data_IF_163847791688
#
_entry.id   IF_163847791688
#
_cell.length_a   1.000
_cell.length_b   1.000
_cell.length_c   1.000
_cell.angle_alpha   90.00
_cell.angle_beta   90.00
_cell.angle_gamma   90.00
#
_symmetry.space_group_name_H-M   'P 1'
#
loop_
_entity.id
_entity.type
_entity.pdbx_description
1 polymer ?
#
# COMPACT_ATOMS: atom_id res chain seq x y z
N UNK A 1 -23.58 -22.29 7.92
CA UNK A 1 -22.79 -21.29 8.18
C UNK A 1 -21.87 -21.32 8.66
N UNK A 2 -20.44 -21.74 8.21
CA UNK A 2 -19.12 -21.91 9.24
C UNK A 2 -18.80 -20.30 9.37
N UNK A 3 -18.58 -20.03 10.37
CA UNK A 3 -18.00 -18.79 10.98
C UNK A 3 -16.45 -19.12 9.94
N UNK A 4 -16.56 -17.94 9.27
CA UNK A 4 -14.79 -17.28 8.88
C UNK A 4 -14.41 -17.59 10.24
N UNK A 5 -13.15 -18.39 10.28
CA UNK A 5 -12.47 -18.45 11.29
C UNK A 5 -11.78 -17.20 10.91
N UNK A 6 -11.48 -16.34 12.22
CA UNK A 6 -10.50 -15.16 12.16
C UNK A 6 -8.89 -16.28 12.28
N UNK A 7 -8.32 -15.80 11.04
CA UNK A 7 -6.94 -16.39 10.82
C UNK A 7 -5.87 -14.85 11.51
N UNK A 8 -6.43 -14.79 12.74
CA UNK A 8 -5.51 -13.86 13.66
C UNK A 8 -4.43 -14.62 14.54
N UNK A 9 -3.66 -14.91 13.32
CA UNK A 9 -2.32 -15.12 13.97
C UNK A 9 -1.64 -13.50 12.92
N UNK A 10 -1.93 -12.82 13.54
CA UNK A 10 -1.48 -11.00 13.40
C UNK A 10 -0.19 -10.97 12.74
N UNK A 11 0.06 -11.03 11.58
CA UNK A 11 1.01 -11.09 11.08
C UNK A 11 1.52 -9.48 11.50
N UNK A 12 2.20 -9.14 12.69
CA UNK A 12 2.48 -7.70 13.11
C UNK A 12 3.39 -7.61 12.59
N UNK A 13 4.28 -8.01 12.03
CA UNK A 13 5.44 -7.13 11.15
C UNK A 13 5.13 -5.97 10.44
N UNK A 14 6.39 -5.32 11.06
CA UNK A 14 6.24 -3.52 10.54
C UNK A 14 5.71 -3.82 9.37
N UNK A 15 5.06 -2.91 8.78
CA UNK A 15 4.80 -2.66 7.17
C UNK A 15 5.80 -1.45 7.16
N UNK A 16 6.61 -1.33 6.19
CA UNK A 16 7.22 -0.09 5.51
C UNK A 16 6.64 0.21 3.89
N UNK A 17 6.66 1.25 4.23
CA UNK A 17 5.76 2.80 3.34
C UNK A 17 7.22 3.51 2.96
N UNK A 18 6.99 3.99 1.62
CA UNK A 18 8.03 4.80 0.94
C UNK A 18 7.51 5.69 -0.22
N UNK A 19 7.48 6.89 0.09
CA UNK A 19 7.12 7.93 -1.41
C UNK A 19 8.42 7.79 -2.21
N UNK A 20 8.06 7.67 -3.50
CA UNK A 20 8.87 8.56 -4.67
C UNK A 20 8.43 9.42 -5.34
N UNK A 21 9.03 10.25 -5.89
CA UNK A 21 8.87 11.19 -6.73
C UNK A 21 9.58 10.68 -8.33
N UNK A 22 9.29 9.68 -8.98
CA UNK A 22 9.70 9.79 -10.90
C UNK A 22 9.60 10.72 -11.55
N UNK A 23 10.78 10.66 -12.25
CA UNK A 23 11.30 11.47 -13.27
C UNK A 23 11.11 10.92 -14.60
N UNK A 24 10.61 11.15 -15.34
CA UNK A 24 10.55 10.36 -17.13
C UNK A 24 11.03 11.42 -18.04
N UNK A 25 10.65 10.93 -19.15
CA UNK A 25 11.30 11.69 -20.57
C UNK A 25 12.34 12.51 -20.34
N UNK A 26 13.67 12.49 -19.75
CA UNK A 26 14.78 13.27 -19.58
C UNK A 26 14.95 14.71 -18.42
N UNK A 27 13.46 14.12 -17.63
CA UNK A 27 12.96 15.45 -16.77
C UNK A 27 12.08 16.17 -17.39
N UNK A 28 11.31 15.87 -17.93
CA UNK A 28 9.83 16.35 -18.81
C UNK A 28 8.72 16.45 -17.94
N UNK A 29 8.57 15.09 -17.36
CA UNK A 29 7.33 14.54 -16.83
C UNK A 29 7.70 13.82 -15.24
N UNK A 30 6.55 14.11 -14.60
CA UNK A 30 7.06 14.17 -13.16
C UNK A 30 5.67 13.20 -12.37
N UNK A 31 5.83 12.16 -12.13
CA UNK A 31 4.87 11.31 -11.24
C UNK A 31 5.03 11.20 -9.78
N UNK A 32 4.32 11.18 -8.38
CA UNK A 32 4.21 10.87 -7.67
C UNK A 32 3.29 8.91 -7.73
N UNK A 33 4.51 8.04 -6.95
CA UNK A 33 4.27 6.97 -6.34
C UNK A 33 4.22 6.81 -5.28
N UNK A 34 4.18 5.99 -4.21
CA UNK A 34 3.40 5.00 -3.06
C UNK A 34 4.16 3.80 -3.24
N UNK A 35 5.43 3.41 -2.79
CA UNK A 35 5.36 1.64 -2.25
C UNK A 35 4.78 1.53 -0.58
N UNK A 36 4.20 0.27 -0.65
CA UNK A 36 3.63 0.06 1.26
C UNK A 36 3.66 -1.43 0.45
N UNK A 37 4.79 -2.36 1.34
CA UNK A 37 5.49 -3.34 1.21
C UNK A 37 5.54 -4.33 2.75
N UNK A 38 5.71 -5.05 2.83
CA UNK A 38 5.83 -6.24 4.20
C UNK A 38 7.01 -6.79 3.75
N UNK A 39 7.91 -6.74 5.16
CA UNK A 39 9.47 -7.87 4.60
C UNK A 39 9.27 -9.10 4.86
N UNK A 40 8.29 -9.59 5.03
CA UNK A 40 8.38 -11.27 5.64
C UNK A 40 6.86 -11.50 4.84
N UNK A 41 6.62 -10.86 3.48
CA UNK A 41 5.44 -11.34 2.90
C UNK A 41 4.79 -10.83 1.65
N UNK A 42 5.00 -11.16 0.42
CA UNK A 42 5.01 -11.11 -0.75
C UNK A 42 3.25 -10.57 -1.00
N UNK A 43 2.78 -11.82 -0.41
CA UNK A 43 1.16 -11.36 -0.46
C UNK A 43 0.35 -10.54 0.56
N UNK A 44 0.86 -9.79 0.91
CA UNK A 44 0.36 -9.15 1.84
C UNK A 44 -0.50 -8.18 1.42
N UNK A 45 -1.71 -8.02 1.84
CA UNK A 45 -3.14 -7.39 0.98
C UNK A 45 -3.16 -6.00 2.28
N UNK A 46 -3.66 -5.07 1.56
CA UNK A 46 -3.47 -4.08 1.80
C UNK A 46 -5.18 -3.09 2.39
N UNK A 47 -5.83 -3.95 3.11
CA UNK A 47 -7.14 -2.91 3.37
C UNK A 47 -7.34 -1.53 3.80
N UNK A 48 -7.74 -0.81 3.24
CA UNK A 48 -7.95 0.63 3.32
C UNK A 48 -9.33 1.10 3.73
N UNK A 49 -9.62 1.33 4.81
CA UNK A 49 -10.98 1.91 5.24
C UNK A 49 -11.37 3.20 4.66
N UNK A 50 -10.24 3.54 4.37
CA UNK A 50 -10.50 5.23 3.71
C UNK A 50 -10.09 5.13 2.47
N UNK A 51 -11.41 5.07 1.30
CA UNK A 51 -12.00 5.05 -0.05
C UNK A 51 -12.10 6.98 0.11
N UNK A 52 -11.26 7.54 -0.07
CA UNK A 52 -10.83 8.82 -0.47
C UNK A 52 -10.54 8.82 -1.92
N UNK A 53 -11.77 9.54 -2.99
CA UNK A 53 -11.21 9.59 -4.76
C UNK A 53 -10.17 10.34 -4.88
N UNK A 54 -9.20 10.16 -5.49
CA UNK A 54 -8.07 11.08 -6.36
C UNK A 54 -7.95 11.98 -6.28
N UNK A 55 -9.25 12.97 -6.58
CA UNK A 55 -9.54 14.23 -6.64
C UNK A 55 -9.33 14.88 -4.89
N UNK A 56 -9.54 14.08 -4.02
CA UNK A 56 -9.90 14.37 -2.55
C UNK A 56 -8.25 13.87 -2.01
N UNK A 57 -7.10 13.41 -2.35
CA UNK A 57 -5.97 13.36 -2.42
C UNK A 57 -5.10 14.52 -2.79
N UNK A 58 -4.91 15.30 -1.80
CA UNK A 58 -4.34 16.90 -2.13
C UNK A 58 -2.72 16.46 -1.78
#
# INVERSE_FOLDING_TARGET
>A
MVPAESNTAAQTGPVRSHGYRITVDNGRESFFALSIERVDSEDAWLMSDTAAALENMR
#
